data_IF_673747708741
#
_entry.id   IF_673747708741
#
_cell.length_a   1.000
_cell.length_b   1.000
_cell.length_c   1.000
_cell.angle_alpha   90.00
_cell.angle_beta   90.00
_cell.angle_gamma   90.00
#
_symmetry.space_group_name_H-M   'P 1'
#
loop_
_entity.id
_entity.type
_entity.pdbx_description
1 polymer ?
#
# COMPACT_ATOMS: atom_id res chain seq x y z
N UNK A 1 -2.88 21.65 -1.81
CA UNK A 1 -4.07 20.98 -0.96
C UNK A 1 -3.44 20.00 0.00
N UNK A 2 -2.71 18.89 -0.62
CA UNK A 2 -2.27 17.78 0.51
C UNK A 2 -1.35 18.47 1.53
N UNK A 3 -0.38 19.28 0.73
CA UNK A 3 0.85 20.21 1.90
C UNK A 3 -0.17 20.89 2.81
N UNK A 4 -1.15 22.00 2.52
CA UNK A 4 -1.74 22.68 3.33
C UNK A 4 -2.56 21.92 4.39
N UNK A 5 -3.21 20.85 3.70
CA UNK A 5 -3.86 19.79 5.18
C UNK A 5 -3.08 19.63 5.77
N UNK A 6 -1.89 19.04 5.68
CA UNK A 6 -1.00 18.42 6.54
C UNK A 6 -0.23 19.14 6.93
N UNK A 7 0.22 20.36 6.61
CA UNK A 7 0.37 21.71 7.91
C UNK A 7 -0.84 21.80 8.93
N UNK A 8 -1.77 21.81 8.64
CA UNK A 8 -3.11 21.93 9.50
C UNK A 8 -2.83 20.52 10.40
N UNK A 9 -2.22 19.55 10.14
CA UNK A 9 -2.26 18.12 10.79
C UNK A 9 -3.75 17.70 10.58
N UNK A 10 -4.78 17.98 9.63
CA UNK A 10 -6.05 17.67 9.27
C UNK A 10 -5.56 16.21 7.83
N UNK A 11 -6.00 15.00 8.72
CA UNK A 11 -5.10 13.88 8.40
C UNK A 11 -6.37 13.04 7.79
N UNK A 12 -7.43 12.86 7.99
CA UNK A 12 -8.76 12.27 6.94
C UNK A 12 -8.79 13.17 5.67
N UNK A 13 -8.30 14.68 5.43
CA UNK A 13 -8.42 15.63 4.30
C UNK A 13 -7.59 15.12 3.41
N UNK A 14 -5.90 15.22 4.29
CA UNK A 14 -4.96 15.12 3.34
C UNK A 14 -5.21 13.40 2.82
N UNK A 15 -5.80 12.55 3.21
CA UNK A 15 -5.84 11.00 2.93
C UNK A 15 -6.78 11.04 2.09
N UNK A 16 -7.60 11.63 1.96
CA UNK A 16 -9.10 12.13 1.04
C UNK A 16 -8.53 12.55 -0.20
N UNK A 17 -7.94 13.55 0.24
CA UNK A 17 -6.90 14.34 -1.41
C UNK A 17 -5.62 13.51 -2.07
N UNK A 18 -4.83 12.39 -1.34
CA UNK A 18 -4.58 11.43 -1.60
C UNK A 18 -4.92 10.80 -2.90
N UNK A 19 -6.45 10.24 -2.04
CA UNK A 19 -7.30 9.58 -2.99
C UNK A 19 -7.64 9.65 -4.41
N UNK A 20 -8.13 11.14 -3.99
CA UNK A 20 -8.70 11.23 -5.21
C UNK A 20 -7.43 11.94 -6.48
N UNK A 21 -6.52 12.33 -5.87
CA UNK A 21 -5.21 12.04 -7.32
C UNK A 21 -4.64 10.80 -7.39
N UNK A 22 -4.82 9.55 -6.50
CA UNK A 22 -4.57 8.37 -7.39
C UNK A 22 -6.19 8.51 -8.42
N UNK A 23 -7.04 8.51 -7.93
CA UNK A 23 -8.42 8.61 -8.41
C UNK A 23 -8.37 8.67 -9.87
N UNK A 24 -7.73 10.12 -10.38
CA UNK A 24 -7.21 10.95 -11.48
C UNK A 24 -6.09 9.93 -12.50
N UNK A 25 -5.29 9.79 -11.91
CA UNK A 25 -4.34 8.62 -12.23
C UNK A 25 -4.58 7.37 -12.95
N UNK A 26 -5.38 7.00 -12.15
CA UNK A 26 -5.95 5.37 -12.35
C UNK A 26 -7.62 5.74 -13.45
N UNK A 27 -8.25 6.97 -13.39
CA UNK A 27 -9.31 7.16 -14.00
C UNK A 27 -10.37 6.52 -13.47
N UNK A 28 -10.33 5.75 -12.45
CA UNK A 28 -11.36 4.97 -11.41
C UNK A 28 -11.74 5.59 -9.84
N UNK A 29 -12.75 5.48 -9.27
CA UNK A 29 -13.04 5.70 -8.03
C UNK A 29 -12.25 4.70 -7.13
N UNK A 30 -12.18 5.70 -5.77
CA UNK A 30 -11.75 4.75 -4.31
C UNK A 30 -11.61 3.69 -4.12
N UNK A 31 -13.44 2.92 -4.44
CA UNK A 31 -13.55 1.60 -4.54
C UNK A 31 -13.46 0.26 -5.38
N UNK A 32 -12.50 1.17 -6.94
CA UNK A 32 -12.54 0.64 -7.88
C UNK A 32 -11.01 0.11 -8.36
N UNK A 33 -10.48 -0.31 -7.24
CA UNK A 33 -8.96 -0.70 -7.72
C UNK A 33 -8.56 -1.76 -8.45
N UNK A 34 -9.35 -2.76 -8.58
CA UNK A 34 -9.79 -4.14 -9.26
C UNK A 34 -9.44 -3.56 -10.72
N UNK A 35 -10.54 -2.32 -11.28
CA UNK A 35 -10.72 -2.32 -12.26
C UNK A 35 -9.69 -1.07 -12.84
N UNK A 36 -8.75 -0.92 -12.49
CA UNK A 36 -7.83 -0.49 -12.70
C UNK A 36 -6.44 -2.07 -13.79
N UNK A 37 -7.16 -3.26 -13.47
CA UNK A 37 -6.38 -4.24 -14.39
C UNK A 37 -6.84 -4.08 -15.85
N UNK A 38 -6.13 -4.43 -16.19
CA UNK A 38 -6.49 -4.42 -18.56
C UNK A 38 -7.78 -5.54 -18.31
N UNK A 39 -8.64 -5.58 -19.17
CA UNK A 39 -9.99 -6.61 -19.29
C UNK A 39 -10.76 -6.45 -18.23
N UNK A 40 -10.29 -6.09 -17.05
CA UNK A 40 -11.53 -6.10 -15.69
C UNK A 40 -12.73 -4.94 -16.20
N UNK A 41 -13.87 -5.25 -15.58
CA UNK A 41 -15.14 -4.55 -16.39
C UNK A 41 -15.57 -4.48 -14.77
N UNK A 42 -16.30 -3.58 -14.41
CA UNK A 42 -17.48 -3.56 -13.28
C UNK A 42 -18.55 -4.45 -13.04
N UNK A 43 -18.75 -5.23 -13.86
CA UNK A 43 -19.87 -6.27 -14.23
C UNK A 43 -18.96 -7.42 -13.35
N UNK A 44 -18.00 -7.38 -13.80
CA UNK A 44 -17.20 -8.87 -13.27
C UNK A 44 -16.68 -9.03 -11.94
N UNK A 45 -17.03 -7.63 -11.48
CA UNK A 45 -16.11 -7.14 -9.41
C UNK A 45 -17.56 -8.24 -9.08
N UNK A 46 -18.64 -9.07 -9.25
CA UNK A 46 -19.95 -8.96 -8.44
C UNK A 46 -19.71 -10.79 -8.38
N UNK A 47 -18.87 -11.50 -9.84
CA UNK A 47 -18.54 -12.58 -9.74
C UNK A 47 -17.00 -13.19 -9.08
N UNK A 48 -16.14 -11.70 -8.84
CA UNK A 48 -14.85 -11.70 -8.27
C UNK A 48 -15.23 -11.39 -6.73
N UNK A 49 -15.64 -10.31 -6.17
CA UNK A 49 -15.86 -10.60 -5.16
C UNK A 49 -17.32 -11.76 -4.64
N UNK A 50 -18.21 -12.95 -5.25
CA UNK A 50 -18.94 -13.41 -4.73
C UNK A 50 -17.33 -14.68 -4.12
N UNK A 51 -18.06 -14.97 -2.98
CA UNK A 51 -17.00 -15.63 -2.27
C UNK A 51 -16.83 -17.02 -2.85
N UNK A 52 -15.02 -17.47 -2.88
CA UNK A 52 -14.76 -18.60 -3.14
C UNK A 52 -15.80 -19.84 -2.85
N UNK A 53 -16.78 -20.47 -4.14
CA UNK A 53 -17.53 -21.33 -4.02
C UNK A 53 -16.40 -22.45 -3.09
N UNK A 54 -16.41 -22.99 -1.94
CA UNK A 54 -16.02 -24.03 -1.60
C UNK A 54 -16.21 -25.25 -1.89
N UNK A 55 -15.41 -25.99 -2.73
CA UNK A 55 -16.07 -26.78 -3.44
C UNK A 55 -16.37 -28.04 -2.31
N UNK A 56 -17.69 -28.48 -2.32
CA UNK A 56 -18.37 -29.27 -1.49
C UNK A 56 -18.02 -30.55 -2.74
N UNK A 57 -16.82 -30.97 -1.98
CA UNK A 57 -16.44 -32.14 -2.93
C UNK A 57 -17.01 -33.13 -1.96
N UNK A 58 -18.15 -33.57 -1.90
CA UNK A 58 -18.40 -34.96 -1.47
C UNK A 58 -17.62 -35.76 -2.50
N UNK A 59 -16.88 -36.89 -1.09
CA UNK A 59 -16.04 -37.71 -1.50
C UNK A 59 -14.79 -37.31 -2.29
N UNK A 60 -13.49 -38.01 -1.52
CA UNK A 60 -12.76 -38.87 -1.10
C UNK A 60 -11.74 -38.78 -0.30
N UNK A 61 -11.37 -40.12 0.35
CA UNK A 61 -10.43 -40.13 0.94
C UNK A 61 -8.39 -39.57 0.81
N UNK A 62 -8.10 -39.03 1.84
CA UNK A 62 -6.56 -39.48 1.99
C UNK A 62 -5.88 -38.38 0.89
N UNK A 63 -5.65 -36.97 1.67
CA UNK A 63 -4.54 -36.69 1.89
C UNK A 63 -4.34 -35.26 3.14
N UNK A 64 -3.36 -35.23 3.76
CA UNK A 64 -3.30 -34.28 4.91
C UNK A 64 -2.40 -32.58 4.29
N UNK A 65 -2.90 -32.24 3.46
CA UNK A 65 -3.01 -30.73 2.49
C UNK A 65 -3.66 -29.92 3.32
N UNK A 66 -3.23 -29.49 4.53
CA UNK A 66 -4.30 -27.72 4.53
C UNK A 66 -4.84 -27.26 3.67
N UNK A 67 -5.81 -27.44 3.06
CA UNK A 67 -6.61 -26.57 1.88
C UNK A 67 -6.53 -25.51 2.62
N UNK A 68 -5.31 -24.59 1.81
CA UNK A 68 -5.22 -23.04 2.29
C UNK A 68 -7.05 -22.25 2.44
N UNK A 69 -7.36 -21.38 3.17
CA UNK A 69 -8.74 -20.69 3.17
C UNK A 69 -8.51 -19.66 1.54
N UNK A 70 -9.38 -19.82 0.87
CA UNK A 70 -9.17 -18.88 -0.47
C UNK A 70 -8.86 -17.75 0.01
N UNK A 71 -7.85 -17.02 -0.41
CA UNK A 71 -7.39 -15.52 -0.13
C UNK A 71 -8.83 -14.19 -0.89
N UNK A 72 -9.06 -13.97 0.00
CA UNK A 72 -10.18 -12.67 -0.36
C UNK A 72 -9.53 -11.56 -1.13
N UNK A 73 -9.85 -11.27 -2.07
CA UNK A 73 -9.25 -10.09 -3.14
C UNK A 73 -10.34 -8.89 -3.12
N UNK A 74 -9.68 -8.22 -2.53
CA UNK A 74 -11.09 -7.16 -2.75
C UNK A 74 -10.18 -5.51 -3.12
N UNK A 75 -9.06 -5.39 -2.75
CA UNK A 75 -7.69 -4.62 -3.57
C UNK A 75 -6.30 -5.31 -4.60
N UNK A 76 -6.20 -4.50 -5.13
CA UNK A 76 -4.81 -4.76 -6.07
C UNK A 76 -3.73 -4.93 -5.12
N UNK A 77 -3.66 -4.81 -3.77
CA UNK A 77 -2.36 -5.29 -2.79
C UNK A 77 -2.27 -6.51 -2.75
N UNK A 78 -3.89 -7.14 -2.54
CA UNK A 78 -3.91 -8.37 -1.88
C UNK A 78 -3.34 -9.48 -3.19
N UNK A 79 -3.31 -8.96 -4.64
CA UNK A 79 -2.89 -9.90 -5.29
C UNK A 79 -1.27 -10.04 -5.60
N UNK A 80 -0.69 -9.00 -5.09
CA UNK A 80 0.80 -8.88 -4.92
C UNK A 80 1.37 -9.88 -3.96
N UNK A 81 0.84 -10.34 -3.11
CA UNK A 81 1.34 -11.71 -2.44
C UNK A 81 0.80 -13.04 -3.20
N UNK A 82 0.27 -12.88 -4.21
CA UNK A 82 -0.42 -14.17 -4.94
C UNK A 82 0.85 -14.40 -5.92
N UNK A 83 0.69 -16.04 -6.42
CA UNK A 83 1.67 -16.32 -7.14
C UNK A 83 1.34 -16.54 -8.78
N UNK A 84 1.42 -16.61 -10.09
CA UNK A 84 0.71 -16.45 -11.24
C UNK A 84 -0.12 -17.60 -11.47
N UNK A 85 -0.28 -18.46 -11.11
CA UNK A 85 -1.46 -19.41 -10.92
C UNK A 85 -2.01 -19.67 -10.39
N UNK A 86 -2.21 -18.32 -9.24
CA UNK A 86 -3.56 -18.33 -8.41
C UNK A 86 -4.25 -17.09 -8.96
N UNK A 87 -3.33 -15.96 -9.24
CA UNK A 87 -3.66 -14.59 -10.11
C UNK A 87 -4.64 -15.45 -11.49
N UNK A 88 -3.99 -15.89 -12.22
CA UNK A 88 -4.93 -16.76 -13.45
C UNK A 88 -6.22 -17.34 -12.90
N UNK A 89 -5.99 -18.40 -11.71
CA UNK A 89 -7.06 -19.34 -11.51
C UNK A 89 -7.95 -18.49 -10.73
N UNK A 90 -7.81 -17.44 -10.22
CA UNK A 90 -9.12 -16.33 -9.74
C UNK A 90 -9.64 -15.85 -10.81
N UNK A 91 -8.93 -14.93 -11.82
CA UNK A 91 -9.53 -14.17 -12.88
C UNK A 91 -10.32 -14.98 -13.62
N UNK A 92 -9.82 -16.51 -13.82
CA UNK A 92 -10.90 -17.74 -14.48
C UNK A 92 -11.97 -17.84 -14.61
N UNK A 93 -12.24 -17.57 -13.09
CA UNK A 93 -13.53 -17.44 -12.46
C UNK A 93 -14.89 -16.89 -13.42
N UNK A 94 -14.15 -16.33 -14.61
CA UNK A 94 -14.96 -14.81 -15.23
C UNK A 94 -14.60 -15.45 -16.51
N UNK A 95 -16.01 -15.82 -17.31
CA UNK A 95 -16.32 -17.28 -18.40
C UNK A 95 -15.83 -16.15 -19.78
N UNK A 96 -15.44 -14.93 -19.68
CA UNK A 96 -15.14 -14.07 -21.12
C UNK A 96 -13.52 -13.71 -20.89
N UNK A 97 -12.73 -14.63 -19.88
CA UNK A 97 -11.33 -14.37 -20.15
C UNK A 97 -10.64 -15.48 -20.79
N UNK A 98 -9.90 -15.03 -22.00
CA UNK A 98 -9.11 -15.87 -22.63
C UNK A 98 -7.55 -15.73 -22.23
N UNK A 99 -6.89 -16.69 -22.35
CA UNK A 99 -5.65 -16.89 -21.82
C UNK A 99 -5.02 -16.32 -22.10
N UNK A 100 -5.14 -15.23 -23.66
CA UNK A 100 -4.68 -13.89 -23.60
C UNK A 100 -4.45 -12.69 -22.75
N UNK A 101 -6.11 -12.63 -22.09
CA UNK A 101 -6.59 -11.34 -21.16
C UNK A 101 -5.79 -11.71 -19.96
N UNK A 102 -5.67 -13.06 -19.21
CA UNK A 102 -4.94 -13.60 -17.76
C UNK A 102 -3.68 -13.59 -17.80
N UNK A 103 -2.97 -13.53 -19.36
CA UNK A 103 -1.49 -13.02 -19.22
C UNK A 103 -1.07 -11.45 -19.09
N UNK A 104 -2.20 -10.70 -19.93
CA UNK A 104 -2.40 -9.43 -19.66
C UNK A 104 -2.42 -8.77 -18.58
N UNK A 105 -3.12 -9.12 -17.74
CA UNK A 105 -3.55 -9.08 -16.25
C UNK A 105 -2.55 -9.59 -15.43
N UNK A 106 -1.58 -10.60 -15.68
CA UNK A 106 -0.51 -11.01 -15.29
C UNK A 106 0.70 -10.53 -14.96
N UNK A 107 0.89 -9.63 -16.55
CA UNK A 107 2.07 -8.45 -16.96
C UNK A 107 1.85 -7.61 -16.08
N UNK A 108 0.90 -7.22 -15.41
CA UNK A 108 0.36 -5.84 -15.00
C UNK A 108 0.69 -6.19 -12.62
N UNK A 109 0.20 -7.27 -13.00
CA UNK A 109 0.24 -7.63 -11.25
C UNK A 109 1.77 -8.14 -11.26
N UNK A 110 2.33 -8.92 -12.00
CA UNK A 110 3.88 -9.17 -11.36
C UNK A 110 4.73 -8.26 -11.13
N UNK A 111 4.25 -6.64 -11.86
CA UNK A 111 4.87 -5.22 -11.41
C UNK A 111 4.41 -4.51 -10.48
N UNK A 112 3.54 -4.88 -10.26
CA UNK A 112 2.57 -4.02 -8.39
C UNK A 112 4.07 -4.10 -7.17
N UNK A 113 3.76 -2.84 -6.89
CA UNK A 113 4.62 -2.64 -6.21
C UNK A 113 4.01 -3.34 -4.54
N UNK A 114 5.23 -4.23 -4.02
CA UNK A 114 5.04 -4.48 -2.64
C UNK A 114 6.36 -4.17 -2.25
N UNK A 115 5.85 -3.20 -1.00
CA UNK A 115 6.67 -2.66 -0.68
C UNK A 115 6.95 -3.69 0.86
N UNK A 116 8.33 -4.08 1.74
CA UNK A 116 8.64 -4.04 2.91
C UNK A 116 8.99 -2.72 3.47
N UNK A 117 8.16 -2.33 4.57
CA UNK A 117 8.54 -1.13 5.53
C UNK A 117 9.34 -1.44 6.69
N UNK A 118 10.88 -0.68 6.68
CA UNK A 118 11.88 -0.92 8.10
C UNK A 118 11.72 0.20 8.99
N UNK A 119 10.90 0.42 10.22
CA UNK A 119 10.87 1.65 10.99
C UNK A 119 11.61 1.50 11.84
N UNK A 120 12.44 2.63 12.09
CA UNK A 120 13.63 2.84 13.41
C UNK A 120 13.38 4.35 14.14
N UNK A 121 13.41 4.30 15.44
CA UNK A 121 13.23 5.70 15.86
C UNK A 121 14.41 5.76 16.74
N UNK A 122 15.52 6.83 16.16
CA UNK A 122 16.37 7.22 17.01
C UNK A 122 16.58 7.26 18.45
N UNK A 123 16.99 6.87 19.32
CA UNK A 123 16.77 6.90 20.82
C UNK A 123 17.85 7.25 21.07
N UNK A 124 19.01 7.24 20.71
CA UNK A 124 20.66 7.47 21.13
C UNK A 124 20.52 5.98 22.23
N UNK A 125 20.65 6.27 23.19
CA UNK A 125 21.23 4.49 23.99
C UNK A 125 20.00 4.76 24.99
N UNK A 126 19.04 5.91 24.68
CA UNK A 126 18.14 5.45 25.89
C UNK A 126 16.85 4.55 25.21
N UNK A 127 16.06 3.49 26.04
CA UNK A 127 14.99 2.69 25.43
C UNK A 127 13.63 3.48 25.36
N UNK A 128 13.40 4.66 25.77
CA UNK A 128 12.43 5.60 25.65
C UNK A 128 12.91 6.85 25.42
N UNK A 129 11.40 7.63 24.97
CA UNK A 129 11.32 8.83 24.89
C UNK A 129 11.09 9.92 25.60
N UNK A 130 11.86 11.21 25.72
CA UNK A 130 11.91 12.24 26.71
C UNK A 130 10.20 13.10 26.16
N UNK A 131 9.10 13.35 26.73
CA UNK A 131 8.45 14.14 26.89
C UNK A 131 8.76 15.14 25.95
N UNK A 132 7.92 16.05 25.12
CA UNK A 132 8.36 17.24 24.23
C UNK A 132 9.37 17.42 23.83
N UNK A 133 10.25 16.62 23.65
CA UNK A 133 11.62 16.34 22.58
C UNK A 133 11.40 16.38 21.48
N UNK A 134 12.19 16.77 20.30
CA UNK A 134 12.26 15.76 18.93
C UNK A 134 12.98 14.66 18.80
N UNK A 135 12.28 13.70 17.55
CA UNK A 135 13.10 12.55 17.65
C UNK A 135 12.68 12.05 16.19
N UNK A 136 13.76 11.82 15.64
CA UNK A 136 13.32 11.06 14.12
C UNK A 136 12.99 9.73 14.33
N UNK A 137 12.12 9.19 13.34
CA UNK A 137 11.78 8.16 12.71
C UNK A 137 12.24 8.08 11.23
N UNK A 138 13.47 6.99 11.31
CA UNK A 138 13.82 6.33 9.94
C UNK A 138 13.17 5.40 9.51
N UNK A 139 12.95 5.42 8.00
CA UNK A 139 12.05 4.40 7.19
C UNK A 139 12.88 3.86 6.11
N UNK A 140 13.11 2.80 6.02
CA UNK A 140 13.65 2.41 4.78
C UNK A 140 12.50 1.24 4.65
N UNK A 141 12.18 1.54 3.19
CA UNK A 141 11.21 1.23 2.08
C UNK A 141 12.20 0.25 0.66
N UNK A 142 11.42 -1.00 0.91
CA UNK A 142 12.71 -1.84 0.07
C UNK A 142 11.80 -2.60 -0.76
N UNK A 143 11.52 -2.75 -2.00
CA UNK A 143 10.40 -3.43 -3.00
C UNK A 143 10.88 -4.71 -2.64
N UNK A 144 9.82 -5.68 -2.40
CA UNK A 144 10.16 -7.25 -2.56
C UNK A 144 9.78 -7.90 -4.21
N UNK A 145 11.41 -8.34 -4.51
CA UNK A 145 11.73 -8.52 -5.51
C UNK A 145 10.62 -9.77 -6.02
N UNK A 146 10.32 -9.87 -7.12
CA UNK A 146 9.84 -11.11 -7.58
C UNK A 146 11.00 -11.91 -8.57
N UNK A 147 11.69 -13.07 -8.56
CA UNK A 147 12.62 -13.93 -9.51
C UNK A 147 11.67 -13.08 -11.14
N UNK A 148 13.03 -13.11 -11.69
CA UNK A 148 13.03 -12.72 -13.52
C UNK A 148 11.96 -11.85 -13.74
N UNK A 149 11.59 -10.86 -12.66
CA UNK A 149 10.77 -9.63 -13.09
C UNK A 149 12.19 -8.11 -12.70
N UNK A 150 12.01 -7.34 -13.84
CA UNK A 150 12.53 -6.27 -14.02
C UNK A 150 11.59 -5.17 -13.91
N UNK A 151 11.74 -4.38 -12.87
CA UNK A 151 11.28 -2.74 -12.46
C UNK A 151 11.74 -1.50 -12.91
N UNK A 152 10.98 -0.98 -13.41
CA UNK A 152 11.30 0.36 -14.19
C UNK A 152 10.67 1.69 -13.10
N UNK A 153 9.94 0.89 -12.23
CA UNK A 153 8.89 1.67 -11.45
C UNK A 153 7.54 2.67 -11.73
N UNK A 154 7.60 1.75 -13.25
CA UNK A 154 6.80 3.00 -13.70
C UNK A 154 4.92 2.12 -13.66
N UNK A 155 4.02 3.50 -13.26
CA UNK A 155 2.94 3.09 -12.77
C UNK A 155 2.18 2.53 -14.04
N UNK A 156 1.04 1.44 -13.80
CA UNK A 156 0.56 1.12 -15.02
C UNK A 156 -0.77 1.90 -14.79
N UNK A 157 -0.66 3.05 -15.67
CA UNK A 157 -2.27 4.22 -15.87
C UNK A 157 -2.60 4.33 -17.06
N UNK A 158 -3.10 3.48 -18.08
CA UNK A 158 -3.09 3.53 -19.35
C UNK A 158 -4.22 4.72 -19.69
N UNK A 159 -5.02 5.38 -19.12
CA UNK A 159 -6.19 6.26 -19.14
C UNK A 159 -5.31 7.67 -18.74
N UNK A 160 -4.13 7.29 -18.02
CA UNK A 160 -3.61 8.81 -17.89
C UNK A 160 -2.32 9.55 -18.91
N UNK A 161 -2.34 10.55 -19.73
CA UNK A 161 -1.64 10.82 -20.88
C UNK A 161 -0.41 11.06 -20.43
N UNK A 162 0.48 11.08 -19.30
CA UNK A 162 1.55 11.41 -19.01
C UNK A 162 1.86 10.37 -18.39
N UNK A 163 3.38 9.81 -18.54
CA UNK A 163 4.29 8.44 -17.75
C UNK A 163 4.22 9.40 -16.28
N UNK A 164 3.59 8.08 -15.43
CA UNK A 164 3.53 7.74 -14.46
C UNK A 164 4.96 7.15 -13.53
N UNK A 165 5.30 7.59 -12.39
CA UNK A 165 6.47 6.40 -11.74
C UNK A 165 6.24 6.39 -10.24
N UNK A 166 6.42 5.68 -9.72
CA UNK A 166 6.27 5.23 -8.22
C UNK A 166 7.18 6.24 -6.89
N UNK A 167 5.98 6.64 -6.77
CA UNK A 167 6.23 7.54 -5.40
C UNK A 167 4.99 7.33 -4.84
N UNK A 168 5.53 7.78 -2.98
CA UNK A 168 4.77 7.41 -1.72
C UNK A 168 4.96 8.71 -1.12
N UNK A 169 4.00 8.72 -0.40
CA UNK A 169 3.82 9.35 0.77
C UNK A 169 3.97 8.38 2.20
N UNK A 170 4.84 9.24 3.19
CA UNK A 170 4.87 8.42 4.15
C UNK A 170 4.46 9.90 5.07
N UNK A 171 3.30 9.18 5.77
CA UNK A 171 2.22 9.92 6.69
C UNK A 171 2.81 9.21 7.97
N UNK A 172 2.71 9.79 9.44
CA UNK A 172 2.94 9.55 10.71
C UNK A 172 2.02 9.86 11.57
N UNK A 173 0.59 9.14 11.67
CA UNK A 173 -0.35 9.32 12.79
C UNK A 173 -0.42 9.21 13.78
N UNK A 174 -0.30 9.77 14.97
CA UNK A 174 -0.77 9.73 15.81
C UNK A 174 -2.45 9.62 16.61
N UNK A 175 -2.42 8.18 16.82
CA UNK A 175 -3.97 8.06 17.66
C UNK A 175 -4.61 8.58 18.75
N UNK A 176 -3.41 9.50 19.10
CA UNK A 176 -3.99 9.82 20.69
C UNK A 176 -3.89 10.65 21.14
N UNK A 177 -4.75 11.91 19.63
CA UNK A 177 -4.98 13.10 19.86
C UNK A 177 -6.71 12.72 19.62
N UNK A 178 -7.90 13.57 19.86
CA UNK A 178 -8.95 13.52 19.90
C UNK A 178 -9.39 14.11 18.89
N UNK A 179 -8.78 15.01 18.70
CA UNK A 179 -9.08 15.87 17.62
C UNK A 179 -8.45 15.18 16.28
N UNK A 180 -9.34 15.09 15.45
CA UNK A 180 -8.58 14.28 14.09
C UNK A 180 -8.24 14.98 13.06
N UNK A 181 -8.46 16.36 13.10
CA UNK A 181 -7.47 17.08 12.20
C UNK A 181 -6.30 17.29 12.94
N UNK A 182 -5.87 17.07 13.96
CA UNK A 182 -4.63 17.16 14.37
C UNK A 182 -4.08 15.61 14.86
N UNK A 183 -4.18 14.57 14.47
CA UNK A 183 -3.69 12.94 14.12
C UNK A 183 -2.54 13.53 13.46
N UNK A 184 -2.24 13.92 12.23
CA UNK A 184 -1.41 13.93 10.84
C UNK A 184 -0.34 14.67 11.94
N UNK A 185 1.16 14.00 12.08
CA UNK A 185 2.15 14.09 13.22
C UNK A 185 3.38 15.09 11.65
N UNK A 186 3.07 13.94 10.99
CA UNK A 186 4.26 14.15 9.45
C UNK A 186 4.02 13.49 8.25
N UNK A 187 4.41 14.34 7.33
CA UNK A 187 3.91 14.08 5.99
C UNK A 187 5.57 14.47 5.13
N UNK A 188 5.83 12.97 4.18
CA UNK A 188 6.83 13.27 3.31
C UNK A 188 6.70 12.26 2.39
N UNK A 189 6.73 13.05 0.77
CA UNK A 189 6.53 12.26 -0.34
C UNK A 189 8.52 11.52 -0.64
N UNK A 190 7.98 9.97 -1.08
CA UNK A 190 8.96 9.41 -1.66
C UNK A 190 9.33 8.81 -2.68
N UNK A 191 10.02 9.43 -3.70
CA UNK A 191 10.41 8.85 -4.64
C UNK A 191 11.22 7.65 -5.03
N UNK A 192 10.66 6.52 -6.00
CA UNK A 192 11.44 5.45 -6.25
C UNK A 192 12.32 5.68 -7.11
N UNK A 193 12.52 6.92 -7.30
CA UNK A 193 13.32 7.44 -8.93
C UNK A 193 14.48 8.50 -8.30
N UNK A 194 15.54 8.16 -9.20
CA UNK A 194 15.99 9.56 -9.07
C UNK A 194 15.93 10.69 -9.54
N UNK A 195 15.03 11.33 -9.83
CA UNK A 195 14.50 12.22 -10.50
C UNK A 195 13.99 12.12 -12.00
N UNK A 196 13.70 13.10 -12.96
CA UNK A 196 12.86 12.48 -14.69
C UNK A 196 13.61 11.91 -15.33
N UNK A 197 15.05 11.94 -15.46
CA UNK A 197 16.32 10.75 -16.33
C UNK A 197 17.00 10.13 -14.93
N UNK A 198 16.08 9.52 -13.89
CA UNK A 198 16.81 9.11 -12.89
C UNK A 198 16.55 7.26 -13.52
N UNK A 199 17.28 6.75 -12.45
CA UNK A 199 17.31 5.54 -12.77
C UNK A 199 15.87 5.05 -11.45
N UNK A 200 15.17 3.69 -11.69
CA UNK A 200 14.52 3.19 -10.42
C UNK A 200 15.56 2.50 -9.26
N UNK A 201 14.62 3.34 -8.08
CA UNK A 201 15.77 3.03 -7.12
C UNK A 201 14.76 1.49 -6.41
N UNK A 202 14.97 0.42 -5.88
CA UNK A 202 14.37 -0.44 -5.45
C UNK A 202 14.41 -0.34 -3.86
N UNK A 203 15.52 0.17 -3.50
CA UNK A 203 15.52 0.73 -1.95
C UNK A 203 15.09 2.41 -1.85
N UNK A 204 15.27 2.76 -0.66
CA UNK A 204 14.88 4.33 -0.39
C UNK A 204 14.53 4.38 0.93
N UNK A 205 15.67 5.53 1.95
CA UNK A 205 15.67 5.48 3.35
C UNK A 205 14.69 6.96 2.96
N UNK A 206 13.71 6.99 4.08
CA UNK A 206 13.23 8.42 4.48
C UNK A 206 13.36 9.03 5.83
N UNK A 207 13.19 9.97 6.28
CA UNK A 207 12.93 10.34 7.91
C UNK A 207 12.18 11.35 7.78
N UNK A 208 11.42 11.06 9.17
CA UNK A 208 10.38 12.05 9.73
C UNK A 208 10.80 12.16 10.98
N UNK A 209 10.34 13.73 10.70
CA UNK A 209 10.82 13.96 12.43
C UNK A 209 9.07 13.95 13.36
N UNK A 210 9.37 14.10 14.39
CA UNK A 210 8.25 14.51 14.99
C UNK A 210 8.42 14.88 16.98
N UNK A 211 7.66 15.51 17.45
CA UNK A 211 7.58 15.74 19.17
C UNK A 211 6.86 14.65 19.78
N UNK A 212 7.76 13.56 20.84
CA UNK A 212 7.37 13.11 21.46
C UNK A 212 5.97 13.84 22.54
N UNK A 213 4.79 12.53 22.52
CA UNK A 213 3.78 13.43 22.98
C UNK A 213 3.90 13.61 24.63
N UNK A 214 3.12 14.15 25.22
CA UNK A 214 3.36 14.77 27.03
C UNK A 214 2.66 13.23 27.60
N UNK A 215 2.02 12.69 26.80
CA UNK A 215 1.39 12.00 28.10
C UNK A 215 2.89 10.41 28.42
N UNK A 216 2.88 10.38 29.62
CA UNK A 216 3.94 9.07 29.43
C UNK A 216 2.98 7.83 29.48
N UNK A 217 4.43 7.02 29.32
CA UNK A 217 3.86 5.41 29.08
C UNK A 217 3.92 5.23 27.35
N UNK A 218 3.08 3.87 27.02
CA UNK A 218 3.48 3.38 25.81
C UNK A 218 2.57 3.83 24.62
N UNK A 219 3.11 4.12 23.51
CA UNK A 219 2.36 4.82 22.84
C UNK A 219 2.13 3.74 21.17
N UNK A 220 1.25 3.91 20.77
CA UNK A 220 1.00 2.78 19.42
C UNK A 220 1.05 3.61 18.31
N UNK A 221 1.52 4.48 17.34
CA UNK A 221 1.33 5.35 16.47
C UNK A 221 1.44 4.48 15.14
N UNK A 222 0.76 5.31 14.31
CA UNK A 222 0.57 4.87 13.08
C UNK A 222 1.74 5.23 11.55
N UNK A 223 2.47 4.36 10.81
CA UNK A 223 2.93 4.95 9.80
C UNK A 223 2.02 4.15 8.29
N UNK A 224 1.29 5.29 7.59
CA UNK A 224 0.68 5.10 6.45
C UNK A 224 1.98 5.38 4.86
N UNK A 225 2.06 4.52 4.34
CA UNK A 225 2.71 4.45 3.00
C UNK A 225 1.27 4.60 1.96
N UNK A 226 0.99 5.58 1.36
CA UNK A 226 0.13 6.16 0.47
C UNK A 226 0.67 5.91 -1.21
N UNK A 227 0.16 5.03 -1.78
CA UNK A 227 0.73 5.52 -3.41
C UNK A 227 0.37 6.45 -4.12
N UNK A 228 1.04 7.39 -4.88
CA UNK A 228 0.70 8.11 -5.85
C UNK A 228 0.24 8.13 -6.73
N UNK A 229 0.48 7.02 -7.35
CA UNK A 229 -0.07 6.25 -8.60
C UNK A 229 -0.90 4.80 -8.66
N UNK A 230 -1.66 4.35 -7.48
CA UNK A 230 -1.97 2.97 -7.20
C UNK A 230 -3.31 3.43 -6.52
N UNK A 231 -4.42 2.98 -6.32
CA UNK A 231 -5.68 2.90 -5.49
C UNK A 231 -5.57 1.59 -5.16
N UNK A 232 -5.33 1.66 -3.90
CA UNK A 232 -5.69 0.27 -2.91
C UNK A 232 -4.31 -0.53 -2.59
N UNK A 233 -3.11 0.04 -3.11
CA UNK A 233 -1.78 -0.31 -2.94
C UNK A 233 -1.34 0.58 -1.50
N UNK A 234 -2.33 0.86 -0.71
CA UNK A 234 -1.77 1.75 0.24
C UNK A 234 -1.58 0.28 1.96
N UNK A 235 -0.33 0.35 2.38
CA UNK A 235 0.23 -0.09 3.87
C UNK A 235 -0.08 0.70 4.70
N UNK A 236 -0.26 0.38 6.00
CA UNK A 236 -0.18 1.06 7.41
C UNK A 236 0.98 -0.17 8.42
N UNK A 237 1.52 0.41 8.96
CA UNK A 237 2.43 -0.59 9.71
C UNK A 237 2.55 0.38 11.59
N UNK A 238 2.76 -0.27 12.25
CA UNK A 238 2.50 0.13 13.57
C UNK A 238 3.63 0.65 13.79
N UNK A 239 3.92 1.41 14.94
CA UNK A 239 5.19 1.69 15.29
C UNK A 239 5.37 2.12 17.04
N UNK A 240 5.64 1.37 17.63
CA UNK A 240 5.65 1.55 19.05
C UNK A 240 6.87 1.83 19.88
N UNK A 241 6.67 2.72 20.76
CA UNK A 241 7.53 3.28 21.83
C UNK A 241 6.83 3.87 23.18
N UNK A 242 8.40 3.99 23.92
CA UNK A 242 7.61 4.25 25.03
C UNK A 242 8.05 5.91 25.96
N UNK A 243 6.96 6.57 26.25
CA UNK A 243 7.36 8.44 26.50
C UNK A 243 7.73 8.35 28.35
N UNK A 244 8.61 8.60 28.43
CA UNK A 244 8.98 9.36 30.17
C UNK A 244 8.88 10.69 30.69
N UNK A 245 8.61 11.17 31.28
CA UNK A 245 8.68 12.96 32.10
C UNK A 245 10.35 13.38 32.38
#
# INVERSE_FOLDING_TARGET
>A
MIDITAEKGMLHQCLSTMNILQSVKQARWRDQSLLALPHVEKHMLSILKASPRQSRSANNNNTNQKKQPAKKVERLFDLTSMSESEVKGYFSKVRSFSPAHLQDIWKVVEKLPLLEIKSTIDTGIKTFLVSDLTYKVTLELSRVKRQGVTYDGRVYCPKFPKPQWESWWVVLENPDVEAEDEKLVALKRVNMRTGPQGGFLNRVTSRLEFVAPKRAGRHVWKIHLYSDGYLGMDQTVEIQFDVMN
#
